data_IF_582238078196
#
_entry.id   IF_582238078196
#
_cell.length_a   1.000
_cell.length_b   1.000
_cell.length_c   1.000
_cell.angle_alpha   90.00
_cell.angle_beta   90.00
_cell.angle_gamma   90.00
#
_symmetry.space_group_name_H-M   'P 1'
#
loop_
_entity.id
_entity.type
_entity.pdbx_description
1 polymer ?
#
# COMPACT_ATOMS: atom_id res chain seq x y z
N UNK A 1 20.47 -14.18 1.64
CA UNK A 1 19.98 -12.84 2.03
C UNK A 1 19.58 -12.07 1.47
N UNK A 2 18.40 -11.27 1.68
CA UNK A 2 17.43 -10.36 1.14
C UNK A 2 17.45 -9.04 1.25
N UNK A 3 18.20 -8.03 0.81
CA UNK A 3 18.05 -6.86 1.51
C UNK A 3 16.85 -5.64 1.07
N UNK A 4 16.43 -5.45 1.67
CA UNK A 4 15.10 -4.51 1.11
C UNK A 4 14.42 -5.09 1.90
N UNK A 5 13.43 -4.23 2.75
CA UNK A 5 11.81 -4.56 3.05
C UNK A 5 10.66 -4.19 3.10
N UNK A 6 10.99 -3.66 1.21
CA UNK A 6 9.88 -3.24 0.31
C UNK A 6 9.27 -4.27 -0.01
N UNK A 7 7.66 -4.08 -1.13
CA UNK A 7 7.26 -5.49 -1.31
C UNK A 7 8.21 -6.43 -1.85
N UNK A 8 9.01 -6.06 -2.73
CA UNK A 8 9.50 -7.31 -3.61
C UNK A 8 10.24 -7.93 -2.89
N UNK A 9 11.41 -7.26 -1.42
CA UNK A 9 11.99 -7.70 -0.32
C UNK A 9 10.86 -8.64 -0.04
N UNK A 10 9.56 -8.67 0.87
CA UNK A 10 9.24 -9.20 1.28
C UNK A 10 8.29 -10.45 0.80
N UNK A 11 8.13 -9.91 -0.70
CA UNK A 11 7.35 -11.16 -1.26
C UNK A 11 8.49 -12.13 -1.69
N UNK A 12 9.68 -11.89 -1.94
CA UNK A 12 10.84 -12.69 -2.31
C UNK A 12 11.49 -13.48 -0.82
N UNK A 13 11.61 -12.80 0.03
CA UNK A 13 11.97 -13.77 1.10
C UNK A 13 10.73 -14.05 1.39
N UNK A 14 9.56 -14.10 1.75
CA UNK A 14 8.26 -15.38 2.20
C UNK A 14 8.48 -16.37 0.96
N UNK A 15 8.59 -16.14 -0.44
CA UNK A 15 8.72 -16.93 -1.22
C UNK A 15 9.86 -18.15 -0.74
N UNK A 16 11.27 -17.60 -1.31
CA UNK A 16 12.03 -18.45 -0.70
C UNK A 16 12.56 -19.50 0.62
N UNK A 17 11.40 -18.54 1.51
CA UNK A 17 11.51 -19.22 2.84
C UNK A 17 10.36 -20.34 3.08
N UNK A 18 9.33 -20.35 1.88
CA UNK A 18 8.81 -21.19 1.87
C UNK A 18 9.02 -22.26 1.04
N UNK A 19 9.73 -21.90 0.06
CA UNK A 19 11.23 -22.75 -0.52
C UNK A 19 11.86 -23.51 -0.16
N UNK A 20 12.12 -23.36 1.29
CA UNK A 20 13.25 -24.19 2.06
C UNK A 20 14.17 -23.16 2.01
N UNK A 21 14.74 -22.32 1.45
CA UNK A 21 15.85 -21.45 1.58
C UNK A 21 15.99 -20.81 2.86
N UNK A 22 17.15 -20.68 3.55
CA UNK A 22 17.85 -20.06 4.76
C UNK A 22 17.60 -18.52 4.08
N UNK A 23 16.57 -17.52 4.93
CA UNK A 23 16.57 -16.44 4.16
C UNK A 23 16.56 -15.53 5.73
N UNK A 24 17.81 -14.61 5.50
CA UNK A 24 17.49 -13.42 5.96
C UNK A 24 17.48 -12.43 5.52
N UNK A 25 16.39 -11.50 5.79
CA UNK A 25 15.70 -9.96 5.27
C UNK A 25 16.47 -9.09 6.42
N UNK A 26 17.07 -7.98 6.14
CA UNK A 26 18.07 -6.92 6.05
C UNK A 26 17.33 -5.44 5.64
N UNK A 27 17.17 -4.69 6.28
CA UNK A 27 16.09 -3.41 6.37
C UNK A 27 16.51 -2.41 7.28
N UNK A 28 17.08 -1.01 6.45
CA UNK A 28 18.05 -0.10 6.89
C UNK A 28 16.59 0.64 7.87
N UNK A 29 15.59 0.68 7.73
CA UNK A 29 14.33 1.19 8.48
C UNK A 29 14.06 0.20 9.67
N UNK A 30 13.75 0.97 10.53
CA UNK A 30 13.02 0.14 12.08
C UNK A 30 11.33 -1.10 11.95
N UNK A 31 11.43 -0.86 10.22
CA UNK A 31 9.87 -1.44 9.72
C UNK A 31 10.20 -1.83 8.08
N UNK A 32 9.40 -2.74 8.34
CA UNK A 32 8.87 -3.36 6.98
C UNK A 32 7.60 -2.52 6.17
N UNK A 33 7.72 -2.37 4.85
CA UNK A 33 6.59 -1.76 4.23
C UNK A 33 6.47 -0.12 4.60
N UNK A 34 7.20 0.17 4.84
CA UNK A 34 7.50 1.80 5.00
C UNK A 34 6.47 2.78 4.29
N UNK A 35 6.13 2.67 3.32
CA UNK A 35 5.30 3.10 2.48
C UNK A 35 3.84 2.78 2.74
N UNK A 36 3.48 1.93 3.52
CA UNK A 36 2.15 1.25 3.84
C UNK A 36 1.68 1.52 5.61
N UNK A 37 0.35 1.53 5.78
CA UNK A 37 0.38 1.28 6.94
C UNK A 37 0.98 0.73 8.18
N UNK A 38 1.49 0.98 9.15
CA UNK A 38 2.49 0.50 10.22
C UNK A 38 1.89 -0.95 10.29
N UNK A 39 0.62 -1.13 11.01
CA UNK A 39 0.07 -2.03 11.47
C UNK A 39 0.62 -3.18 9.88
N UNK A 40 0.09 -3.34 8.55
CA UNK A 40 0.18 -4.10 7.65
C UNK A 40 2.26 -4.47 7.97
N UNK A 41 3.17 -3.55 8.01
CA UNK A 41 4.11 -4.03 8.23
C UNK A 41 4.15 -4.90 9.44
N UNK A 42 4.16 -4.62 10.13
CA UNK A 42 3.77 -5.64 11.38
C UNK A 42 3.71 -6.79 11.76
N UNK A 43 2.09 -6.93 10.50
CA UNK A 43 1.47 -8.32 10.11
C UNK A 43 2.77 -8.78 9.69
N UNK A 44 3.08 -8.34 8.08
CA UNK A 44 4.22 -9.01 7.13
C UNK A 44 5.53 -9.64 7.78
N UNK A 45 5.55 -8.32 8.99
CA UNK A 45 6.98 -8.97 9.90
C UNK A 45 6.53 -10.36 10.56
N UNK A 46 5.74 -10.29 11.44
CA UNK A 46 5.58 -11.28 11.97
C UNK A 46 5.25 -12.60 11.11
N UNK A 47 4.63 -12.50 10.41
CA UNK A 47 3.98 -13.53 9.17
C UNK A 47 5.50 -14.15 8.73
N UNK A 48 6.46 -13.28 8.50
CA UNK A 48 8.08 -13.93 7.70
C UNK A 48 8.39 -14.32 8.74
N UNK A 49 8.56 -14.17 9.93
CA UNK A 49 9.26 -14.58 11.08
C UNK A 49 8.47 -16.02 11.23
N UNK A 50 7.63 -16.52 11.40
CA UNK A 50 6.61 -17.29 11.54
C UNK A 50 6.70 -18.72 10.40
N UNK A 51 7.33 -17.95 9.09
CA UNK A 51 7.43 -19.16 7.95
C UNK A 51 9.18 -19.31 8.23
N UNK A 52 9.91 -18.82 9.75
CA UNK A 52 11.15 -18.62 9.47
C UNK A 52 12.09 -18.18 8.88
N UNK A 53 11.69 -16.98 8.49
CA UNK A 53 12.84 -16.30 7.92
C UNK A 53 13.49 -15.18 9.23
N UNK A 54 14.74 -15.07 9.35
CA UNK A 54 15.17 -13.76 10.08
C UNK A 54 14.71 -12.50 9.83
N UNK A 55 14.76 -11.49 9.93
CA UNK A 55 14.67 -10.43 9.73
C UNK A 55 14.75 -9.53 10.66
N UNK A 56 16.10 -8.67 10.25
CA UNK A 56 17.02 -7.51 11.12
C UNK A 56 16.29 -6.32 10.47
N UNK A 57 15.72 -5.62 11.34
CA UNK A 57 15.44 -4.00 11.10
C UNK A 57 16.42 -3.13 11.71
N UNK A 58 16.59 -1.81 10.99
CA UNK A 58 17.58 -1.23 11.56
C UNK A 58 18.87 -1.69 11.10
N UNK A 59 18.76 -2.16 10.18
CA UNK A 59 20.52 -2.67 9.38
C UNK A 59 21.20 -1.72 8.82
N UNK A 60 22.23 -1.31 9.01
CA UNK A 60 22.96 -0.83 8.26
C UNK A 60 23.89 -1.29 7.58
N UNK A 61 24.52 -1.36 6.41
CA UNK A 61 25.32 -2.83 5.82
C UNK A 61 26.43 -1.58 5.51
N UNK A 62 27.56 -1.67 6.15
CA UNK A 62 28.93 -1.07 5.81
C UNK A 62 29.69 -1.70 5.02
N UNK A 63 29.77 -2.80 4.93
CA UNK A 63 30.57 -3.20 3.60
C UNK A 63 29.96 -4.87 2.69
N UNK A 64 29.82 -5.38 2.15
CA UNK A 64 29.34 -6.85 1.23
C UNK A 64 31.06 -7.31 0.30
N UNK A 65 31.42 -8.23 0.58
CA UNK A 65 32.48 -8.83 0.53
C UNK A 65 32.54 -10.31 0.04
N UNK A 66 32.98 -11.03 -1.04
CA UNK A 66 32.87 -12.65 -1.63
C UNK A 66 34.07 -13.10 -0.87
N UNK A 67 34.10 -14.18 0.58
CA UNK A 67 34.77 -15.12 0.94
C UNK A 67 34.72 -16.55 0.14
N UNK A 68 35.34 -16.59 -1.15
CA UNK A 68 35.07 -18.23 -1.46
C UNK A 68 34.06 -17.86 -2.41
N UNK A 69 33.08 -19.09 -2.01
CA UNK A 69 32.10 -19.22 -2.12
C UNK A 69 30.69 -18.50 -1.67
N UNK A 70 30.97 -18.40 -0.57
CA UNK A 70 29.66 -17.25 0.57
C UNK A 70 30.00 -15.51 0.19
N UNK A 71 28.52 -14.94 0.25
CA UNK A 71 28.67 -13.71 0.18
C UNK A 71 28.62 -13.57 2.29
N UNK A 72 29.56 -12.39 2.19
CA UNK A 72 29.55 -11.71 3.87
C UNK A 72 29.27 -10.25 3.25
N UNK A 73 27.83 -10.24 4.37
CA UNK A 73 27.47 -8.73 4.59
C UNK A 73 27.45 -8.17 5.87
N UNK A 74 28.89 -7.18 5.95
CA UNK A 74 28.92 -6.56 7.27
C UNK A 74 28.02 -5.41 7.55
N UNK A 75 27.26 -5.82 8.63
CA UNK A 75 26.76 -4.84 9.81
C UNK A 75 27.01 -3.56 10.69
N UNK A 76 26.89 -2.34 10.68
CA UNK A 76 27.18 -1.63 11.74
C UNK A 76 26.43 -1.86 13.20
N UNK A 77 26.71 -2.30 14.40
CA UNK A 77 25.98 -2.31 15.61
C UNK A 77 26.23 -1.14 16.30
N UNK A 78 25.26 -1.35 17.09
CA UNK A 78 24.99 0.25 17.38
C UNK A 78 26.27 0.65 18.38
N UNK A 79 27.11 -0.28 18.87
CA UNK A 79 27.82 -0.18 20.25
C UNK A 79 29.34 -0.51 19.05
N UNK A 80 29.52 0.00 17.89
CA UNK A 80 30.78 -0.67 17.01
C UNK A 80 31.13 -1.97 16.70
N UNK A 81 30.24 -2.82 17.48
CA UNK A 81 30.44 -4.28 17.17
C UNK A 81 29.98 -4.34 15.53
N UNK A 82 30.80 -5.26 14.99
CA UNK A 82 30.82 -5.59 13.59
C UNK A 82 29.51 -6.64 13.21
N UNK A 83 28.48 -7.05 12.91
CA UNK A 83 27.85 -8.43 13.05
C UNK A 83 27.99 -8.94 11.79
N UNK A 84 27.96 -10.26 11.83
CA UNK A 84 28.26 -10.62 10.18
C UNK A 84 27.00 -11.53 9.68
N UNK A 85 26.45 -10.98 8.61
CA UNK A 85 25.47 -12.50 7.71
C UNK A 85 25.76 -12.84 6.68
N UNK A 86 26.21 -14.50 6.84
CA UNK A 86 26.66 -15.14 5.98
C UNK A 86 25.50 -15.59 4.85
N UNK A 87 25.60 -15.64 3.59
CA UNK A 87 24.40 -16.26 2.28
C UNK A 87 25.49 -16.94 1.33
N UNK A 88 25.12 -17.61 0.95
CA UNK A 88 25.03 -18.45 -1.04
C UNK A 88 25.25 -17.45 -1.49
N UNK A 89 23.96 -16.36 -1.04
CA UNK A 89 23.33 -15.88 -2.72
C UNK A 89 22.37 -14.43 -2.01
N UNK A 90 22.57 -13.27 -2.40
CA UNK A 90 21.91 -12.39 -2.16
C UNK A 90 21.19 -11.52 -3.33
N UNK A 91 20.03 -11.68 -3.08
CA UNK A 91 19.04 -10.11 -3.71
C UNK A 91 18.46 -8.90 -3.23
N UNK A 92 18.98 -8.19 -3.54
CA UNK A 92 19.31 -6.71 -3.98
C UNK A 92 17.72 -6.14 -4.26
N UNK A 93 16.57 -5.74 -2.88
CA UNK A 93 15.57 -5.27 -3.43
C UNK A 93 15.44 -4.00 -3.04
N UNK A 94 16.37 -3.42 -2.86
CA UNK A 94 16.35 -1.62 -2.51
C UNK A 94 15.75 -0.96 -2.90
N UNK A 95 15.21 -1.08 -4.11
CA UNK A 95 14.28 0.10 -4.76
C UNK A 95 14.88 -0.08 -6.65
N UNK A 96 14.55 0.77 -7.12
CA UNK A 96 13.93 1.22 -9.16
C UNK A 96 14.69 2.57 -8.72
N UNK A 97 15.52 2.69 -10.19
CA UNK A 97 16.28 3.86 -10.52
C UNK A 97 15.48 4.24 -11.97
N UNK A 98 14.38 5.24 -12.49
CA UNK A 98 14.25 5.36 -14.06
C UNK A 98 15.30 5.09 -14.71
N UNK A 99 15.03 4.73 -16.30
CA UNK A 99 15.45 4.30 -16.95
C UNK A 99 15.63 5.80 -17.90
N UNK A 100 16.65 6.75 -17.79
CA UNK A 100 17.15 7.66 -18.91
C UNK A 100 18.29 8.18 -19.40
N UNK A 101 19.12 7.20 -19.41
CA UNK A 101 20.41 7.09 -19.55
C UNK A 101 20.32 6.15 -20.88
N UNK A 102 21.17 7.24 -22.16
CA UNK A 102 21.12 7.24 -23.68
C UNK A 102 20.15 7.25 -24.42
N UNK A 103 18.78 7.46 -23.49
CA UNK A 103 18.41 8.54 -24.67
C UNK A 103 17.76 9.57 -25.14
N UNK A 104 19.48 10.16 -25.41
CA UNK A 104 19.29 11.68 -25.78
C UNK A 104 18.40 12.86 -25.58
N UNK A 105 17.75 12.76 -24.29
CA UNK A 105 16.47 13.90 -23.41
C UNK A 105 17.12 14.85 -23.68
N UNK A 106 18.59 15.18 -23.43
CA UNK A 106 19.07 16.75 -23.57
C UNK A 106 18.84 16.90 -25.00
N UNK A 107 19.23 16.09 -26.26
CA UNK A 107 19.38 16.65 -27.34
C UNK A 107 17.65 16.67 -28.01
N UNK A 108 16.85 16.09 -27.40
CA UNK A 108 15.55 15.99 -27.55
C UNK A 108 14.75 17.46 -26.66
N UNK A 109 15.64 18.08 -26.08
CA UNK A 109 14.97 19.51 -24.95
C UNK A 109 14.46 18.92 -23.79
N UNK A 110 14.44 17.84 -23.39
CA UNK A 110 13.53 16.74 -22.58
C UNK A 110 14.54 17.23 -20.70
N UNK A 111 13.68 17.89 -20.24
CA UNK A 111 14.42 17.93 -18.65
C UNK A 111 13.96 16.30 -17.76
N UNK A 112 15.17 15.98 -17.44
CA UNK A 112 15.29 15.24 -15.99
C UNK A 112 16.01 15.06 -15.07
N UNK A 113 15.82 14.46 -13.97
CA UNK A 113 16.63 13.70 -13.60
C UNK A 113 16.87 12.05 -13.08
N UNK A 114 18.42 11.93 -12.60
CA UNK A 114 18.75 10.85 -13.10
C UNK A 114 18.41 9.97 -11.49
N UNK A 115 17.74 10.55 -10.87
CA UNK A 115 16.92 9.48 -9.50
C UNK A 115 15.85 9.72 -9.74
N UNK A 116 15.14 10.92 -10.12
CA UNK A 116 13.92 10.90 -9.98
C UNK A 116 12.71 10.72 -11.50
N UNK A 117 13.59 10.80 -12.18
CA UNK A 117 13.06 10.34 -13.85
C UNK A 117 12.52 11.86 -14.89
N UNK A 118 12.50 11.61 -15.58
CA UNK A 118 11.69 12.46 -16.75
C UNK A 118 10.68 13.19 -15.96
N UNK A 119 10.72 14.91 -16.04
CA UNK A 119 9.83 15.57 -15.72
C UNK A 119 8.58 16.03 -16.33
N UNK A 120 7.63 15.50 -16.01
CA UNK A 120 6.38 15.80 -16.44
C UNK A 120 5.17 17.25 -15.80
N UNK A 121 4.57 17.39 -16.77
CA UNK A 121 3.37 18.17 -15.95
C UNK A 121 2.25 17.27 -15.41
N UNK A 122 1.24 17.67 -14.85
CA UNK A 122 -0.39 16.85 -14.63
C UNK A 122 -0.84 16.48 -16.13
N UNK A 123 -0.27 16.53 -17.04
CA UNK A 123 -0.67 16.00 -18.18
C UNK A 123 0.17 15.08 -18.76
N UNK A 124 1.01 14.84 -18.34
CA UNK A 124 2.06 14.04 -18.68
C UNK A 124 3.05 14.25 -19.92
N UNK A 125 2.81 15.93 -19.79
CA UNK A 125 3.96 16.23 -21.05
C UNK A 125 4.66 16.63 -20.61
N UNK A 126 6.55 16.42 -21.15
CA UNK A 126 7.74 16.84 -20.85
C UNK A 126 7.52 18.62 -20.93
N UNK A 127 8.87 19.18 -20.67
CA UNK A 127 9.65 20.33 -20.94
C UNK A 127 9.52 20.38 -22.77
N UNK A 128 9.62 19.29 -23.19
CA UNK A 128 9.28 19.65 -24.41
C UNK A 128 7.64 19.28 -25.05
N UNK A 129 7.35 20.31 -25.70
CA UNK A 129 5.61 20.10 -25.70
C UNK A 129 4.81 19.35 -26.82
N UNK A 130 6.19 18.42 -27.81
CA UNK A 130 5.91 17.51 -28.50
C UNK A 130 6.00 15.94 -27.89
N UNK A 131 6.60 16.33 -26.82
CA UNK A 131 7.24 14.74 -26.26
C UNK A 131 6.50 14.64 -24.87
N UNK A 132 5.96 13.31 -24.70
CA UNK A 132 5.19 12.53 -23.20
C UNK A 132 5.69 11.63 -22.75
N UNK A 133 5.87 11.35 -21.30
CA UNK A 133 6.42 10.23 -20.46
C UNK A 133 5.10 9.61 -19.87
N UNK A 134 5.42 8.26 -19.58
CA UNK A 134 4.38 7.37 -18.85
C UNK A 134 5.17 6.14 -17.73
N UNK A 135 4.37 5.90 -16.49
CA UNK A 135 5.41 4.97 -16.27
C UNK A 135 6.47 5.09 -15.58
N UNK A 136 7.06 4.27 -14.87
CA UNK A 136 8.22 4.47 -14.01
C UNK A 136 9.20 5.19 -13.97
N UNK A 137 9.24 5.87 -15.60
CA UNK A 137 10.09 6.93 -16.25
C UNK A 137 10.00 7.96 -15.10
N UNK A 138 8.33 8.68 -14.86
CA UNK A 138 8.09 9.86 -14.74
C UNK A 138 7.42 9.73 -13.38
N UNK A 139 6.66 8.12 -12.77
CA UNK A 139 5.85 8.14 -11.44
C UNK A 139 6.35 8.13 -10.67
N UNK A 140 6.04 8.62 -9.39
CA UNK A 140 6.27 7.88 -7.89
C UNK A 140 5.67 5.87 -8.07
N UNK A 141 4.53 6.03 -8.66
CA UNK A 141 3.73 5.07 -8.35
C UNK A 141 4.59 4.13 -9.41
N UNK A 142 5.38 2.93 -9.19
CA UNK A 142 5.80 2.30 -10.32
C UNK A 142 5.02 0.58 -10.54
N UNK A 143 3.91 0.82 -10.90
CA UNK A 143 2.86 -0.29 -10.82
C UNK A 143 2.54 -0.52 -12.48
N UNK A 144 2.14 -1.85 -13.22
CA UNK A 144 1.89 -2.04 -14.06
C UNK A 144 0.82 -1.48 -14.91
N UNK A 145 -0.08 -1.69 -13.53
CA UNK A 145 -1.72 -0.69 -13.94
C UNK A 145 -1.57 0.52 -14.15
N UNK A 146 -0.56 1.45 -13.57
CA UNK A 146 -0.46 2.79 -12.95
C UNK A 146 -0.28 3.22 -14.41
N UNK A 147 0.85 2.35 -15.08
CA UNK A 147 1.74 2.64 -15.82
C UNK A 147 1.17 2.90 -17.41
N UNK A 148 0.00 1.92 -17.15
CA UNK A 148 -1.47 1.47 -18.71
C UNK A 148 -2.14 2.65 -18.49
N UNK A 149 -2.82 2.78 -16.95
CA UNK A 149 -3.51 4.22 -17.02
C UNK A 149 -2.90 5.89 -17.55
N UNK A 150 -1.82 5.96 -17.22
CA UNK A 150 -0.87 7.15 -17.62
C UNK A 150 -0.37 6.83 -19.04
N UNK A 151 -0.33 5.82 -20.02
CA UNK A 151 -0.14 5.55 -21.27
C UNK A 151 -1.44 6.15 -21.76
N UNK A 152 -2.45 5.70 -21.25
CA UNK A 152 -4.29 6.18 -22.07
C UNK A 152 -4.19 8.08 -21.98
N UNK A 153 -3.73 8.35 -20.74
CA UNK A 153 -3.65 9.41 -20.36
C UNK A 153 -2.74 10.40 -21.40
N UNK A 154 -1.47 9.67 -21.69
CA UNK A 154 -1.30 10.60 -22.86
C UNK A 154 -1.01 10.51 -23.85
N UNK A 155 -1.86 9.05 -24.36
CA UNK A 155 -2.87 8.94 -25.87
C UNK A 155 -4.04 10.26 -25.74
N UNK A 156 -4.69 10.32 -25.25
CA UNK A 156 -5.61 10.98 -24.71
C UNK A 156 -5.39 12.67 -25.08
N UNK A 157 -3.96 13.21 -24.19
CA UNK A 157 -3.66 14.10 -24.08
C UNK A 157 -3.04 14.73 -25.40
N UNK A 158 -1.89 13.66 -26.59
CA UNK A 158 -1.67 13.65 -27.25
C UNK A 158 -1.67 13.70 -28.73
N UNK A 159 -2.67 12.78 -29.04
CA UNK A 159 -3.27 12.87 -30.31
C UNK A 159 -4.87 13.00 -30.14
N UNK A 160 -6.04 13.67 -28.99
CA UNK A 160 -6.99 14.01 -29.53
C UNK A 160 -7.06 14.98 -28.65
N UNK A 161 -6.06 15.82 -28.19
CA UNK A 161 -6.04 17.04 -27.53
C UNK A 161 -7.03 17.30 -26.20
N UNK A 162 -7.00 16.30 -25.68
CA UNK A 162 -7.47 15.78 -23.98
C UNK A 162 -6.77 16.65 -22.89
N UNK A 163 -7.33 16.85 -22.23
CA UNK A 163 -7.24 17.46 -20.97
C UNK A 163 -7.28 16.30 -19.58
N UNK A 164 -6.71 15.07 -19.86
CA UNK A 164 -6.53 14.03 -18.57
C UNK A 164 -5.39 14.14 -17.71
N UNK A 165 -6.00 14.02 -16.24
CA UNK A 165 -4.79 14.72 -15.57
C UNK A 165 -4.26 13.24 -14.73
N UNK A 166 -2.99 12.77 -14.31
CA UNK A 166 -2.60 12.01 -13.85
C UNK A 166 -3.11 12.32 -12.68
N UNK A 167 -2.85 13.28 -11.59
CA UNK A 167 -3.51 13.53 -10.32
C UNK A 167 -5.11 13.26 -10.49
N UNK A 168 -5.56 12.73 -11.24
CA UNK A 168 -7.04 12.16 -10.94
C UNK A 168 -7.32 10.74 -11.52
N UNK A 169 -6.17 9.84 -11.34
CA UNK A 169 -5.61 8.58 -10.96
C UNK A 169 -5.64 8.12 -9.87
N UNK A 170 -6.60 7.84 -8.91
CA UNK A 170 -6.63 6.72 -7.81
C UNK A 170 -5.56 5.41 -8.22
N UNK A 171 -4.61 5.28 -7.64
CA UNK A 171 -4.06 4.20 -8.14
C UNK A 171 -3.59 3.16 -6.84
N UNK A 172 -4.69 2.01 -6.61
CA UNK A 172 -4.47 0.56 -5.73
C UNK A 172 -3.16 0.40 -5.89
N UNK A 173 -2.66 -0.39 -4.98
CA UNK A 173 -1.44 -1.13 -5.06
C UNK A 173 -1.53 -2.42 -4.15
N UNK A 174 -0.22 -3.28 -4.31
CA UNK A 174 -0.56 -4.66 -3.15
C UNK A 174 0.82 -5.15 -3.31
N UNK A 175 1.17 -6.09 -2.06
CA UNK A 175 2.02 -6.25 -1.97
C UNK A 175 1.86 -8.16 -1.15
N UNK A 176 2.24 -8.86 -2.16
CA UNK A 176 1.79 -10.47 -2.80
C UNK A 176 1.79 -11.04 -1.15
N UNK A 177 2.23 -10.62 -0.45
CA UNK A 177 2.53 -11.43 1.04
C UNK A 177 1.47 -12.85 1.33
N UNK A 178 1.85 -13.35 2.44
CA UNK A 178 0.35 -14.00 2.91
C UNK A 178 0.80 -13.43 4.24
N UNK A 179 -0.17 -13.22 5.22
CA UNK A 179 -1.41 -12.19 4.11
C UNK A 179 -0.96 -11.25 3.42
N UNK A 180 -1.53 -10.70 2.13
CA UNK A 180 -1.43 -9.94 1.26
C UNK A 180 -1.58 -8.89 1.94
N UNK A 181 -1.41 -7.49 1.46
CA UNK A 181 -1.47 -5.78 2.40
C UNK A 181 -1.39 -5.64 0.64
N UNK A 182 -2.73 -4.89 0.45
CA UNK A 182 -3.58 -3.65 -0.01
C UNK A 182 -3.59 -2.21 0.14
N UNK A 183 -3.66 -1.45 -0.51
CA UNK A 183 -4.10 -0.15 -0.20
C UNK A 183 -4.26 0.95 -1.54
N UNK A 184 -4.67 2.04 -1.27
CA UNK A 184 -5.70 2.68 -2.16
C UNK A 184 -5.66 4.57 -1.48
N UNK A 185 -5.70 5.44 -2.48
CA UNK A 185 -5.27 6.81 -1.74
C UNK A 185 -4.18 6.94 -0.66
N UNK A 186 -4.73 7.88 0.08
CA UNK A 186 -3.59 9.02 0.31
C UNK A 186 -3.81 7.92 2.44
N UNK A 187 -2.80 7.78 3.10
CA UNK A 187 -2.48 7.15 4.30
C UNK A 187 -2.70 8.17 5.44
N UNK A 188 -2.87 8.08 6.65
CA UNK A 188 -3.07 9.25 7.57
C UNK A 188 -2.11 10.21 7.77
N UNK A 189 -0.27 9.86 7.75
CA UNK A 189 0.86 10.53 7.52
C UNK A 189 0.50 11.56 6.34
N UNK A 190 0.09 11.04 5.40
CA UNK A 190 0.08 12.00 4.10
C UNK A 190 -0.95 13.22 4.13
N UNK A 191 -1.96 12.15 4.49
CA UNK A 191 -3.32 13.21 4.46
C UNK A 191 -2.85 14.14 5.59
N UNK A 192 -2.45 14.15 6.62
CA UNK A 192 -1.92 14.95 7.43
C UNK A 192 -1.01 15.94 7.14
N UNK A 193 0.10 16.11 6.03
CA UNK A 193 0.67 16.68 5.74
C UNK A 193 0.11 17.22 4.42
N UNK A 194 -1.24 16.79 3.80
CA UNK A 194 -1.82 17.89 3.43
C UNK A 194 -2.76 18.61 4.49
N UNK A 195 -3.13 19.00 4.91
CA UNK A 195 -3.69 19.03 6.33
C UNK A 195 -5.07 18.99 6.14
N UNK A 196 -4.85 18.27 5.91
CA UNK A 196 -6.46 17.18 5.85
C UNK A 196 -7.11 15.91 7.26
N UNK A 197 -7.59 17.14 8.29
CA UNK A 197 -7.88 15.82 9.33
C UNK A 197 -8.91 14.36 8.94
N UNK A 198 -8.28 13.24 9.24
CA UNK A 198 -8.85 12.39 9.09
C UNK A 198 -9.24 11.48 10.25
N UNK A 199 -10.52 10.78 10.00
CA UNK A 199 -11.37 9.81 11.21
C UNK A 199 -10.92 8.20 10.53
N UNK A 200 -10.35 7.64 11.30
CA UNK A 200 -10.14 5.97 11.03
C UNK A 200 -10.91 5.55 11.67
N UNK A 201 -11.77 4.13 10.62
CA UNK A 201 -11.99 2.91 10.80
C UNK A 201 -11.42 1.77 10.90
N UNK A 202 -11.46 0.57 11.79
CA UNK A 202 -10.61 -0.26 11.72
C UNK A 202 -11.56 -1.46 11.57
N UNK A 203 -11.47 -2.11 11.15
CA UNK A 203 -12.36 -4.05 11.36
C UNK A 203 -11.50 -4.86 11.24
N UNK A 204 -11.08 -5.38 12.76
CA UNK A 204 -10.18 -6.73 12.27
C UNK A 204 -11.32 -7.82 11.64
N UNK A 205 -10.14 -8.52 11.43
CA UNK A 205 -10.12 -9.89 10.29
C UNK A 205 -10.99 -11.11 11.22
N UNK A 206 -10.59 -10.73 12.77
CA UNK A 206 -11.15 -11.61 13.51
C UNK A 206 -12.78 -11.41 14.21
N UNK A 207 -13.15 -10.50 13.58
CA UNK A 207 -14.71 -9.99 13.80
C UNK A 207 -15.15 -10.64 12.17
N UNK A 208 -15.11 -11.28 11.07
CA UNK A 208 -15.67 -11.49 10.07
C UNK A 208 -15.61 -12.92 10.16
N UNK A 209 -16.99 -13.53 10.10
CA UNK A 209 -16.85 -15.33 9.85
C UNK A 209 -16.14 -15.50 8.78
N UNK A 210 -16.13 -15.54 7.59
CA UNK A 210 -15.25 -15.95 6.70
C UNK A 210 -13.78 -16.30 7.26
N UNK A 211 -13.28 -15.10 7.48
CA UNK A 211 -12.06 -15.32 8.18
C UNK A 211 -11.97 -15.98 9.06
N UNK A 212 -12.97 -16.29 9.91
CA UNK A 212 -12.33 -17.28 11.08
C UNK A 212 -13.02 -18.86 10.55
N UNK A 213 -13.71 -19.45 9.58
CA UNK A 213 -14.26 -20.16 8.89
C UNK A 213 -12.76 -20.68 8.62
N UNK A 214 -11.95 -19.75 7.83
CA UNK A 214 -10.50 -20.27 7.05
C UNK A 214 -9.68 -20.10 7.95
N UNK A 215 -9.91 -19.88 8.93
CA UNK A 215 -8.37 -19.84 10.31
C UNK A 215 -7.37 -18.86 9.98
N UNK A 216 -7.77 -17.68 9.04
CA UNK A 216 -7.30 -15.93 8.80
C UNK A 216 -7.65 -15.44 9.24
N UNK A 217 -7.92 -15.55 10.41
CA UNK A 217 -7.98 -14.03 11.15
C UNK A 217 -7.03 -13.26 11.31
N UNK A 218 -5.97 -13.12 10.93
CA UNK A 218 -4.62 -11.68 11.15
C UNK A 218 -4.69 -11.12 9.92
N UNK A 219 -5.48 -10.38 10.45
CA UNK A 219 -5.35 -8.80 9.53
C UNK A 219 -6.34 -7.75 9.66
N UNK A 220 -6.83 -6.69 8.81
CA UNK A 220 -7.97 -5.86 9.16
C UNK A 220 -8.15 -5.09 7.77
N UNK A 221 -9.24 -4.89 7.84
CA UNK A 221 -9.66 -3.61 6.92
C UNK A 221 -9.51 -2.18 7.75
N UNK A 222 -9.09 -1.17 7.58
CA UNK A 222 -8.77 -0.05 7.68
C UNK A 222 -9.08 1.17 6.63
N UNK A 223 -10.09 2.32 6.89
CA UNK A 223 -10.24 3.37 6.07
C UNK A 223 -10.31 4.66 6.50
N UNK A 224 -9.73 5.33 5.81
CA UNK A 224 -9.71 6.91 6.45
C UNK A 224 -10.49 7.74 5.81
N UNK A 225 -11.70 8.58 6.27
CA UNK A 225 -12.40 9.83 6.06
C UNK A 225 -12.27 10.72 6.49
N UNK A 226 -12.42 11.48 5.49
CA UNK A 226 -11.80 12.86 5.62
C UNK A 226 -13.16 13.60 6.92
N UNK A 227 -12.68 14.31 8.34
CA UNK A 227 -13.51 14.35 9.39
C UNK A 227 -14.25 15.21 9.29
N UNK A 228 -15.52 14.70 9.23
CA UNK A 228 -17.05 15.50 9.51
C UNK A 228 -17.45 14.98 8.44
N UNK A 229 -17.09 14.40 7.32
CA UNK A 229 -17.72 13.77 6.40
C UNK A 229 -17.63 12.46 6.01
N UNK A 230 -18.20 12.00 5.46
CA UNK A 230 -17.72 10.51 5.05
C UNK A 230 -17.19 10.10 3.61
N UNK A 231 -16.57 10.81 3.08
CA UNK A 231 -15.14 10.94 1.81
C UNK A 231 -14.56 9.90 2.14
N UNK A 232 -14.29 9.73 1.55
CA UNK A 232 -13.15 8.18 1.81
C UNK A 232 -11.50 8.41 1.06
N UNK A 233 -10.62 8.85 2.05
CA UNK A 233 -9.73 9.35 1.91
C UNK A 233 -8.70 8.25 1.13
N UNK A 234 -8.71 7.36 1.79
CA UNK A 234 -7.69 5.93 1.46
C UNK A 234 -7.83 5.32 2.52
N UNK A 235 -7.47 4.19 2.45
CA UNK A 235 -7.95 2.21 2.92
C UNK A 235 -6.52 1.66 2.94
N UNK A 236 -6.33 0.61 3.67
CA UNK A 236 -5.57 -0.10 3.71
C UNK A 236 -6.27 -1.47 4.06
N UNK A 237 -5.69 -3.02 3.57
CA UNK A 237 -6.54 -3.88 3.91
C UNK A 237 -5.18 -5.01 3.89
N UNK A 238 -5.37 -5.91 5.05
CA UNK A 238 -4.36 -7.09 5.11
C UNK A 238 -5.31 -7.88 5.27
N UNK A 239 -4.97 -9.16 4.28
CA UNK A 239 -6.44 -10.41 4.94
C UNK A 239 -5.09 -11.25 3.24
N UNK A 240 -5.60 -12.24 3.40
CA UNK A 240 -5.44 -13.04 2.33
C UNK A 240 -5.21 -13.05 0.43
N UNK A 241 -6.71 -12.30 0.74
CA UNK A 241 -7.17 -12.03 -0.47
C UNK A 241 -7.47 -10.14 -0.83
N UNK A 242 -6.34 -9.67 -0.22
CA UNK A 242 -6.44 -8.25 -0.02
C UNK A 242 -6.58 -7.70 -1.49
N UNK A 243 -5.41 -7.89 -1.94
CA UNK A 243 -5.45 -6.96 -3.60
C UNK A 243 -7.01 -7.18 -4.36
N UNK A 244 -7.80 -7.73 -3.92
CA UNK A 244 -9.00 -8.38 -4.76
C UNK A 244 -10.15 -7.15 -3.69
N UNK A 245 -9.89 -7.41 -2.38
CA UNK A 245 -11.04 -6.53 -1.74
C UNK A 245 -10.78 -4.97 -1.46
N UNK A 246 -9.24 -4.19 -1.88
CA UNK A 246 -8.92 -3.44 -2.17
C UNK A 246 -10.09 -2.32 -3.47
N UNK A 247 -10.12 -3.58 -4.15
CA UNK A 247 -10.68 -2.75 -5.27
C UNK A 247 -12.40 -2.26 -4.80
N UNK A 248 -13.23 -2.89 -3.93
CA UNK A 248 -14.20 -2.30 -3.33
C UNK A 248 -14.16 -0.89 -2.89
N UNK A 249 -12.92 -0.57 -2.02
CA UNK A 249 -12.75 0.69 -1.64
C UNK A 249 -11.92 2.19 -2.84
N UNK A 250 -11.59 1.54 -3.76
CA UNK A 250 -10.53 2.27 -5.30
C UNK A 250 -11.81 2.38 -6.17
N UNK A 251 -12.63 1.60 -5.87
CA UNK A 251 -14.09 2.22 -6.73
C UNK A 251 -14.91 3.11 -6.19
N UNK A 252 -15.10 3.11 -4.42
CA UNK A 252 -15.57 4.08 -3.89
C UNK A 252 -14.83 5.37 -4.05
N UNK A 253 -13.64 5.68 -3.93
CA UNK A 253 -13.14 6.78 -4.14
C UNK A 253 -13.31 7.31 -5.47
N UNK A 254 -12.62 6.39 -6.34
CA UNK A 254 -12.80 6.82 -8.32
C UNK A 254 -14.34 7.54 -8.44
N UNK A 255 -15.52 6.98 -7.53
CA UNK A 255 -16.79 7.37 -7.69
C UNK A 255 -17.03 8.58 -6.77
N UNK A 256 -16.08 8.46 -6.26
CA UNK A 256 -16.40 9.48 -4.92
C UNK A 256 -17.96 9.56 -4.29
N UNK A 257 -17.85 8.36 -3.85
CA UNK A 257 -19.06 7.34 -2.69
C UNK A 257 -18.37 7.25 -1.48
N UNK A 258 -19.41 8.05 -0.53
CA UNK A 258 -19.08 8.07 0.76
C UNK A 258 -19.06 6.78 1.50
N UNK A 259 -18.13 6.27 2.63
CA UNK A 259 -18.17 5.73 3.51
C UNK A 259 -19.77 4.76 4.09
N UNK A 260 -20.62 5.26 3.61
CA UNK A 260 -21.82 4.73 3.86
C UNK A 260 -22.41 3.73 2.94
N UNK A 261 -22.10 4.52 1.51
CA UNK A 261 -22.37 3.59 0.40
C UNK A 261 -22.09 2.08 0.46
N UNK A 262 -20.36 1.75 1.52
CA UNK A 262 -20.03 0.48 1.45
C UNK A 262 -20.78 -0.03 2.87
N UNK A 263 -21.35 0.45 3.52
CA UNK A 263 -22.18 -0.37 4.66
C UNK A 263 -23.30 -0.56 3.72
N UNK A 264 -23.85 -0.02 3.03
CA UNK A 264 -24.98 -0.72 2.46
C UNK A 264 -25.15 -1.48 1.23
N UNK A 265 -24.06 -2.05 1.10
CA UNK A 265 -23.70 -2.97 0.09
C UNK A 265 -24.09 -4.52 0.73
N UNK A 266 -24.44 -5.02 -0.28
CA UNK A 266 -25.46 -6.09 0.03
C UNK A 266 -23.60 -7.44 -0.82
N UNK A 267 -23.22 -7.95 -0.14
CA UNK A 267 -22.00 -8.79 -0.04
C UNK A 267 -22.74 -10.37 -0.12
N UNK A 268 -22.29 -11.57 -0.96
CA UNK A 268 -22.20 -12.60 -0.77
C UNK A 268 -21.45 -12.74 0.85
N UNK A 269 -22.62 -13.94 1.77
CA UNK A 269 -22.10 -14.14 2.71
C UNK A 269 -21.71 -15.84 3.17
N UNK A 270 -21.08 -16.24 3.77
CA UNK A 270 -19.66 -15.68 4.59
C UNK A 270 -18.45 -15.03 3.45
N UNK A 271 -17.85 -13.64 3.07
CA UNK A 271 -16.95 -14.03 2.20
C UNK A 271 -16.00 -12.83 3.01
N UNK A 272 -14.54 -13.08 3.02
CA UNK A 272 -13.49 -11.76 3.63
C UNK A 272 -13.76 -10.68 3.27
N UNK A 273 -14.42 -10.57 2.04
CA UNK A 273 -15.19 -8.64 1.74
C UNK A 273 -16.01 -7.91 3.04
N UNK A 274 -16.75 -8.74 3.44
CA UNK A 274 -17.78 -8.30 4.20
C UNK A 274 -16.97 -7.15 5.48
N UNK A 275 -14.96 -7.71 5.66
CA UNK A 275 -14.74 -6.77 6.75
C UNK A 275 -14.66 -5.04 5.75
N UNK A 276 -14.67 -5.24 4.76
CA UNK A 276 -14.71 -3.70 3.83
C UNK A 276 -16.03 -2.88 4.52
N UNK A 277 -17.13 -3.64 3.98
CA UNK A 277 -18.61 -3.42 4.58
C UNK A 277 -18.96 -3.21 6.02
N UNK A 278 -17.89 -3.53 6.83
CA UNK A 278 -18.22 -3.74 8.27
C UNK A 278 -17.49 -1.85 9.13
N UNK A 279 -16.67 -2.11 8.03
CA UNK A 279 -16.02 -0.58 8.08
C UNK A 279 -16.64 0.77 8.04
N UNK A 280 -17.80 0.36 7.11
CA UNK A 280 -18.89 1.26 6.85
C UNK A 280 -20.00 0.93 7.91
N UNK A 281 -20.72 -0.26 8.55
CA UNK A 281 -21.16 -0.06 9.66
C UNK A 281 -20.38 0.67 10.99
N UNK A 282 -19.44 0.65 11.05
CA UNK A 282 -18.38 1.20 12.15
C UNK A 282 -19.01 2.66 12.21
N UNK A 283 -18.66 3.17 10.87
CA UNK A 283 -18.83 4.51 10.30
C UNK A 283 -20.39 5.18 10.79
N UNK A 284 -21.58 4.39 10.76
CA UNK A 284 -22.81 4.43 10.95
C UNK A 284 -23.01 4.48 12.35
N UNK A 285 -22.79 3.43 13.11
CA UNK A 285 -22.14 3.82 14.30
C UNK A 285 -21.73 4.60 15.09
N UNK A 286 -20.68 5.35 14.82
CA UNK A 286 -20.53 6.34 15.50
C UNK A 286 -21.04 7.77 14.64
N UNK A 287 -22.37 7.20 14.31
CA UNK A 287 -23.11 8.90 14.21
C UNK A 287 -24.56 8.66 15.25
N UNK A 288 -24.34 7.56 15.69
CA UNK A 288 -25.37 7.43 16.82
C UNK A 288 -25.16 7.77 18.31
N UNK A 289 -25.47 8.82 18.11
CA UNK A 289 -24.78 9.82 19.31
C UNK A 289 -25.57 9.63 20.25
N UNK A 290 -25.62 9.89 21.83
CA UNK A 290 -25.87 9.40 22.93
C UNK A 290 -27.16 10.24 22.56
N UNK A 291 -27.29 11.85 21.82
CA UNK A 291 -28.35 12.12 21.60
C UNK A 291 -29.54 11.65 20.86
N UNK A 292 -29.03 10.94 19.52
CA UNK A 292 -30.28 10.63 18.91
C UNK A 292 -30.08 9.16 19.32
N UNK A 293 -29.24 8.38 19.74
CA UNK A 293 -29.77 7.06 20.15
C UNK A 293 -30.70 7.25 21.57
N UNK A 294 -30.50 8.69 22.42
CA UNK A 294 -31.68 8.51 23.43
C UNK A 294 -33.29 9.31 22.75
N UNK A 295 -33.49 9.56 21.72
CA UNK A 295 -34.60 10.13 20.87
C UNK A 295 -35.48 9.05 19.88
N UNK A 296 -34.22 8.46 19.14
CA UNK A 296 -34.65 7.16 18.85
C UNK A 296 -35.03 6.16 20.07
N UNK A 297 -34.37 5.57 20.97
CA UNK A 297 -35.17 5.23 22.18
C UNK A 297 -36.74 5.49 22.54
N UNK A 298 -36.63 7.18 22.83
CA UNK A 298 -38.05 7.71 22.74
C UNK A 298 -39.24 7.32 21.68
N UNK A 299 -38.58 7.23 20.88
CA UNK A 299 -39.88 7.09 19.32
C UNK A 299 -39.78 5.65 19.64
N UNK A 300 -39.32 4.69 19.70
CA UNK A 300 -39.54 3.26 19.40
C UNK A 300 -39.82 3.04 21.00
N UNK A 301 -39.67 3.73 22.17
CA UNK A 301 -40.99 3.90 23.45
C UNK A 301 -42.14 4.03 23.05
N UNK A 302 -42.29 5.24 22.35
CA UNK A 302 -43.82 5.36 22.19
C UNK A 302 -44.38 4.23 21.15
N UNK A 303 -43.78 3.73 19.99
CA UNK A 303 -44.49 3.28 19.13
C UNK A 303 -44.45 1.58 19.48
N UNK A 304 -44.09 1.49 20.65
CA UNK A 304 -44.28 0.16 21.61
C UNK A 304 -45.70 0.37 22.61
N UNK A 305 -45.97 1.21 23.20
CA UNK A 305 -46.64 1.61 24.01
C UNK A 305 -47.80 2.65 23.75
N UNK A 306 -48.68 2.16 22.30
CA UNK A 306 -49.77 2.84 21.88
C UNK A 306 -50.40 0.48 21.68
#
# INVERSE_FOLDING_TARGET
AVIGGGPIGCEMAQAFQRLRTQVTLLEVADRLLLKDDAGAGRIVLEALRRDGAEVSLSAKISRVEAQGEEKVIHLAGADGEERVVRADAILVAAGRVPRVEGLGLEAAGVAFDPRKGVRVDDRLRTTNPRVYAAGDVCSRYQFTHAADFMARTVLANALVHGRQRASALDIPWSTYTDPQVAAVGTAEAEAAGEGIETQAFLQPLEGVDRAVLDGETEGFAKVWVRKGTDRIVGATVVARNAGDMIGLYALAIQKRLGLKALAGLILPYPTQAEAVRKTGDLYNRSRLTPAVKKWMSRWLRWQRGG
#
